data_IF_479340261818
#
_entry.id   IF_479340261818
#
_cell.length_a   1.000
_cell.length_b   1.000
_cell.length_c   1.000
_cell.angle_alpha   90.00
_cell.angle_beta   90.00
_cell.angle_gamma   90.00
#
_symmetry.space_group_name_H-M   'P 1'
#
loop_
_entity.id
_entity.type
_entity.pdbx_description
1 polymer ?
#
# COMPACT_ATOMS: atom_id res chain seq x y z
N UNK A 1 13.63 -4.35 6.15
CA UNK A 1 14.76 -3.63 7.55
C UNK A 1 13.83 -2.57 8.14
N UNK A 2 14.22 -2.38 9.21
CA UNK A 2 13.77 -0.66 10.07
C UNK A 2 14.79 -0.56 10.83
N UNK A 3 14.29 0.86 10.95
CA UNK A 3 15.13 2.21 12.31
C UNK A 3 13.92 3.04 12.79
N UNK A 4 14.50 3.63 13.54
CA UNK A 4 13.75 4.94 14.01
C UNK A 4 13.29 5.91 13.14
N UNK A 5 13.30 5.60 11.77
CA UNK A 5 13.09 6.89 10.56
C UNK A 5 11.75 5.85 9.77
N UNK A 6 11.86 4.42 9.59
CA UNK A 6 11.36 3.46 9.37
C UNK A 6 11.28 2.66 9.03
N UNK A 7 10.59 1.97 7.66
CA UNK A 7 11.15 0.52 7.08
C UNK A 7 11.32 0.85 5.99
N UNK A 8 12.32 -0.08 5.27
CA UNK A 8 12.67 -0.10 3.65
C UNK A 8 12.74 -1.76 3.39
N UNK A 9 12.81 -2.25 2.19
CA UNK A 9 13.37 -3.47 1.29
C UNK A 9 15.38 -3.07 1.61
N UNK A 10 15.20 -4.85 2.30
CA UNK A 10 16.44 -4.99 1.53
C UNK A 10 16.41 -6.05 0.45
N UNK A 11 17.91 -5.92 0.27
CA UNK A 11 18.18 -7.56 -1.57
C UNK A 11 19.21 -8.00 -0.84
N UNK A 12 19.65 -9.20 -0.68
CA UNK A 12 20.86 -10.18 -0.49
C UNK A 12 20.63 -10.34 -1.58
N UNK A 13 21.83 -10.72 -2.42
CA UNK A 13 22.29 -11.76 -3.47
C UNK A 13 23.27 -13.36 -2.72
N UNK A 14 22.59 -14.08 -3.00
CA UNK A 14 22.89 -15.66 -2.77
C UNK A 14 24.59 -15.69 -3.01
N UNK A 15 24.82 -14.40 -4.08
CA UNK A 15 26.63 -14.42 -4.23
C UNK A 15 27.20 -13.68 -3.25
N UNK A 16 26.80 -13.28 -2.23
CA UNK A 16 26.89 -12.23 -1.44
C UNK A 16 28.29 -12.42 -0.19
N UNK A 17 27.75 -13.99 -0.08
CA UNK A 17 28.41 -14.90 1.15
C UNK A 17 27.83 -14.31 2.34
N UNK A 18 27.05 -13.59 2.48
CA UNK A 18 26.71 -13.04 3.75
C UNK A 18 25.93 -13.39 4.84
N UNK A 19 26.15 -13.65 5.85
CA UNK A 19 25.24 -14.03 7.12
C UNK A 19 23.96 -13.48 6.84
N UNK A 20 22.97 -14.79 6.95
CA UNK A 20 21.50 -14.52 7.07
C UNK A 20 21.22 -13.30 8.41
N UNK A 21 19.96 -12.55 8.01
CA UNK A 21 19.53 -11.45 9.04
C UNK A 21 18.48 -12.36 9.20
N UNK A 22 18.57 -12.53 11.04
CA UNK A 22 17.10 -12.88 11.56
C UNK A 22 16.33 -11.67 11.99
N UNK A 23 15.10 -12.26 12.08
CA UNK A 23 13.85 -11.51 12.54
C UNK A 23 14.00 -11.17 13.85
N UNK A 24 13.89 -9.90 14.37
CA UNK A 24 13.74 -9.72 15.23
C UNK A 24 14.47 -9.48 16.09
N UNK A 25 16.17 -9.29 15.31
CA UNK A 25 17.49 -9.32 15.69
C UNK A 25 17.95 -7.52 15.15
N UNK A 26 18.45 -7.16 15.70
CA UNK A 26 18.96 -5.29 15.66
C UNK A 26 20.57 -5.55 15.05
N UNK A 27 20.75 -4.90 13.83
CA UNK A 27 22.32 -4.83 13.16
C UNK A 27 22.95 -3.30 12.82
N UNK A 28 23.89 -3.61 12.94
CA UNK A 28 24.65 -2.36 12.04
C UNK A 28 25.00 -3.18 10.75
N UNK A 29 24.56 -2.14 9.86
CA UNK A 29 24.92 -2.69 8.50
C UNK A 29 25.79 -1.37 7.65
N UNK A 30 27.19 -1.74 7.42
CA UNK A 30 27.94 -0.63 6.91
C UNK A 30 28.29 -1.27 5.26
N UNK A 31 28.47 -0.16 4.31
CA UNK A 31 28.47 -0.62 3.00
C UNK A 31 27.50 -0.78 2.07
N UNK A 32 26.13 -0.35 2.80
CA UNK A 32 24.87 -0.73 1.47
C UNK A 32 25.34 0.01 0.44
N UNK A 33 24.33 -0.16 -0.56
CA UNK A 33 24.15 0.17 -1.70
C UNK A 33 22.59 0.90 -1.58
N UNK A 34 22.07 1.83 -1.76
CA UNK A 34 21.04 2.29 -1.95
C UNK A 34 20.45 2.23 -3.63
N UNK A 35 19.49 2.04 -3.36
CA UNK A 35 19.10 1.82 -4.69
C UNK A 35 17.49 2.39 -4.71
N UNK A 36 17.13 3.35 -5.96
CA UNK A 36 15.70 3.21 -6.15
C UNK A 36 15.13 3.49 -7.96
N UNK A 37 13.36 2.75 -7.77
CA UNK A 37 13.02 2.29 -8.59
C UNK A 37 11.15 2.58 -8.28
N UNK A 38 10.98 3.43 -9.26
CA UNK A 38 10.06 4.14 -9.47
C UNK A 38 8.75 4.71 -7.61
N UNK A 39 10.43 5.54 -7.12
CA UNK A 39 9.92 6.11 -5.97
C UNK A 39 10.28 5.43 -4.85
N UNK A 40 10.45 3.54 -5.36
CA UNK A 40 10.24 3.06 -3.99
C UNK A 40 12.17 3.08 -3.84
N UNK A 41 12.46 3.08 -2.28
CA UNK A 41 13.58 3.08 -1.81
C UNK A 41 13.95 1.92 -1.38
N UNK A 42 15.30 1.17 -1.61
CA UNK A 42 15.77 -0.19 -1.32
C UNK A 42 16.85 -0.16 -0.98
N UNK A 43 17.77 -0.85 0.17
CA UNK A 43 19.12 -1.10 0.50
C UNK A 43 19.85 -2.67 -0.17
N UNK A 44 20.61 -2.59 -1.05
CA UNK A 44 21.04 -3.83 -1.37
C UNK A 44 22.36 -4.32 -0.42
N UNK A 45 22.29 -5.33 -0.05
CA UNK A 45 23.05 -5.98 0.38
C UNK A 45 24.35 -6.63 -0.29
N UNK A 46 25.47 -6.45 -0.40
CA UNK A 46 26.57 -7.25 -1.13
C UNK A 46 28.20 -7.46 -0.54
N UNK A 47 29.05 -8.39 -1.15
CA UNK A 47 29.43 -8.64 -0.90
C UNK A 47 31.48 -7.61 0.03
N UNK A 48 30.76 -6.62 0.00
CA UNK A 48 31.47 -5.35 1.03
C UNK A 48 30.73 -4.88 1.79
N UNK A 49 29.45 -5.64 2.27
CA UNK A 49 28.47 -4.85 3.43
C UNK A 49 29.25 -5.77 4.72
N UNK A 50 29.08 -5.25 5.83
CA UNK A 50 29.74 -5.59 7.07
C UNK A 50 28.30 -5.41 7.68
N UNK A 51 27.66 -6.77 8.19
CA UNK A 51 26.55 -6.97 9.20
C UNK A 51 27.21 -6.95 10.51
N UNK A 52 27.01 -6.47 11.78
CA UNK A 52 27.17 -6.56 13.05
C UNK A 52 26.15 -6.43 14.05
N UNK A 53 26.69 -7.75 14.56
CA UNK A 53 25.15 -7.65 15.33
C UNK A 53 24.83 -6.62 16.59
N UNK A 54 23.71 -6.41 17.38
CA UNK A 54 23.77 -5.52 17.92
C UNK A 54 22.48 -5.91 19.42
N UNK A 55 23.77 -5.41 20.53
CA UNK A 55 23.15 -6.16 22.34
C UNK A 55 21.72 -5.37 22.44
N UNK A 56 21.69 -4.19 22.12
CA UNK A 56 20.78 -3.36 22.40
C UNK A 56 19.38 -3.21 20.60
N UNK A 57 18.13 -3.37 21.22
CA UNK A 57 17.16 -3.53 19.75
C UNK A 57 17.03 -1.87 19.68
N UNK A 58 16.96 -1.71 18.13
CA UNK A 58 16.47 -0.41 17.82
C UNK A 58 15.08 -0.54 17.67
N UNK A 59 14.45 0.24 18.12
CA UNK A 59 13.04 0.77 17.75
C UNK A 59 12.98 1.36 16.39
N UNK A 60 12.02 0.39 15.76
CA UNK A 60 11.72 0.83 14.33
C UNK A 60 10.43 1.85 14.44
N UNK A 61 10.97 2.97 13.73
CA UNK A 61 9.47 4.29 14.00
C UNK A 61 8.46 3.61 12.83
N UNK A 62 7.23 3.83 13.39
CA UNK A 62 6.20 4.11 12.48
C UNK A 62 6.54 5.09 10.92
N UNK A 63 6.39 4.74 10.09
CA UNK A 63 6.71 5.77 9.03
C UNK A 63 4.79 5.61 8.72
N UNK A 64 4.43 6.26 9.84
CA UNK A 64 2.99 7.12 9.33
C UNK A 64 2.77 8.29 9.05
N UNK A 65 2.02 7.96 7.46
CA UNK A 65 2.15 9.72 6.64
C UNK A 65 0.78 9.37 6.86
N UNK A 66 0.31 10.93 6.55
CA UNK A 66 -0.90 11.30 6.76
C UNK A 66 -1.38 11.83 4.94
N UNK A 67 -2.24 11.79 4.02
CA UNK A 67 -2.32 12.10 2.76
C UNK A 67 -3.76 12.83 2.92
N UNK A 68 -4.11 14.12 2.19
CA UNK A 68 -5.76 14.46 2.34
C UNK A 68 -5.25 14.91 0.63
N UNK A 69 -6.86 14.97 -0.42
CA UNK A 69 -6.65 14.73 -1.50
C UNK A 69 -8.20 14.36 -1.54
N UNK A 70 -8.67 14.78 -2.97
CA UNK A 70 -9.14 14.50 -3.58
C UNK A 70 -9.14 12.69 -4.06
N UNK A 71 -10.16 12.12 -3.90
CA UNK A 71 -10.03 10.33 -5.00
C UNK A 71 -10.14 10.60 -6.12
N UNK A 72 -9.48 11.00 -6.90
CA UNK A 72 -10.07 10.82 -8.22
C UNK A 72 -9.62 9.23 -9.58
N UNK A 73 -8.97 8.84 -8.66
CA UNK A 73 -8.96 7.37 -9.38
C UNK A 73 -9.04 5.91 -8.57
N UNK A 74 -9.97 5.29 -8.82
CA UNK A 74 -9.68 3.58 -8.57
C UNK A 74 -8.95 2.56 -9.11
N UNK A 75 -7.83 2.36 -9.12
CA UNK A 75 -7.10 1.48 -9.87
C UNK A 75 -7.57 0.29 -9.80
N UNK A 76 -7.08 -0.53 -10.95
CA UNK A 76 -7.32 -2.27 -11.63
C UNK A 76 -7.06 -2.94 -10.38
N UNK A 77 -7.77 -3.72 -10.09
CA UNK A 77 -7.58 -4.85 -9.19
C UNK A 77 -8.19 -4.18 -7.93
N UNK A 78 -9.17 -3.00 -7.66
CA UNK A 78 -10.02 -3.03 -6.80
C UNK A 78 -11.11 -3.56 -6.65
N UNK A 79 -11.94 -3.62 -5.57
CA UNK A 79 -13.15 -4.15 -5.49
C UNK A 79 -13.22 -5.61 -4.83
N UNK A 80 -14.00 -6.71 -5.50
CA UNK A 80 -13.65 -8.13 -5.09
C UNK A 80 -12.47 -8.46 -5.94
N UNK A 81 -11.31 -9.17 -5.38
CA UNK A 81 -10.01 -9.90 -5.60
C UNK A 81 -10.33 -11.28 -5.22
N UNK A 82 -9.05 -12.03 -5.88
CA UNK A 82 -8.87 -13.46 -4.77
C UNK A 82 -7.69 -13.15 -4.62
N UNK A 83 -6.62 -13.42 -3.52
CA UNK A 83 -5.77 -13.31 -2.57
C UNK A 83 -4.65 -15.14 -3.01
N UNK A 84 -3.81 -15.38 -2.88
CA UNK A 84 -3.18 -16.98 -2.47
C UNK A 84 -3.48 -17.13 -1.13
N UNK A 85 -4.07 -18.62 -1.57
CA UNK A 85 -4.13 -19.23 0.59
C UNK A 85 -2.93 -19.42 1.05
N UNK A 86 -1.78 -19.81 0.33
CA UNK A 86 -0.58 -19.88 1.03
C UNK A 86 -0.48 -18.99 2.16
N UNK A 87 -0.16 -19.75 3.18
CA UNK A 87 0.42 -19.37 4.28
C UNK A 87 1.49 -18.29 4.35
N UNK A 88 1.06 -17.19 5.16
CA UNK A 88 2.13 -15.89 4.61
C UNK A 88 2.35 -15.06 3.47
N UNK A 89 1.59 -15.59 2.53
CA UNK A 89 1.16 -15.11 0.88
C UNK A 89 0.07 -13.92 0.88
N UNK A 90 0.39 -12.81 0.75
CA UNK A 90 -0.49 -11.53 0.49
C UNK A 90 -0.88 -11.46 -1.13
N UNK A 91 -0.17 -12.04 -1.95
CA UNK A 91 -0.17 -11.40 -3.26
C UNK A 91 -1.89 -12.04 -3.69
N UNK A 92 -2.43 -11.17 -4.84
CA UNK A 92 -3.54 -11.14 -5.48
C UNK A 92 -3.46 -11.71 -6.70
N UNK A 93 -4.27 -12.64 -6.62
CA UNK A 93 -3.96 -13.69 -8.02
C UNK A 93 -4.45 -12.98 -9.90
N UNK A 94 -3.51 -13.35 -10.78
CA UNK A 94 -4.18 -12.82 -11.99
C UNK A 94 -4.45 -13.89 -12.50
N UNK A 95 -5.43 -14.09 -13.03
CA UNK A 95 -6.16 -15.34 -13.78
C UNK A 95 -6.13 -16.38 -13.36
N UNK A 96 -6.34 -16.47 -11.79
CA UNK A 96 -6.14 -17.27 -11.29
C UNK A 96 -4.83 -18.10 -10.79
N UNK A 97 -3.68 -17.69 -10.65
CA UNK A 97 -2.21 -17.72 -10.77
C UNK A 97 -1.26 -16.85 -9.65
N UNK A 98 -1.05 -16.81 -8.62
CA UNK A 98 0.03 -16.14 -7.58
C UNK A 98 1.05 -16.62 -8.52
N UNK A 99 1.92 -15.30 -8.39
CA UNK A 99 3.13 -15.18 -9.19
C UNK A 99 4.22 -16.08 -8.55
N UNK A 100 4.12 -16.67 -7.23
CA UNK A 100 5.23 -17.01 -6.60
C UNK A 100 4.72 -18.57 -6.16
N UNK A 101 3.13 -19.12 -6.27
CA UNK A 101 2.53 -20.02 -6.10
C UNK A 101 2.25 -21.02 -7.08
N UNK A 102 2.24 -20.35 -7.75
CA UNK A 102 1.54 -20.77 -9.57
C UNK A 102 0.12 -20.79 -9.57
N UNK A 103 -0.36 -22.00 -10.14
CA UNK A 103 -2.27 -21.87 -9.86
C UNK A 103 -2.92 -22.68 -8.86
N UNK A 104 -3.66 -22.01 -8.22
CA UNK A 104 -4.09 -21.92 -7.05
C UNK A 104 -5.41 -21.50 -6.63
N UNK A 105 -6.11 -22.03 -5.73
CA UNK A 105 -7.84 -22.16 -5.74
C UNK A 105 -7.66 -20.64 -4.56
N UNK A 106 -8.01 -19.68 -5.01
CA UNK A 106 -7.53 -18.12 -4.56
C UNK A 106 -8.90 -18.05 -3.09
N UNK A 107 -8.49 -16.90 -2.07
CA UNK A 107 -9.84 -16.77 -1.25
C UNK A 107 -10.07 -15.39 -1.70
N UNK A 108 -11.95 -15.43 -1.66
CA UNK A 108 -11.94 -13.92 -1.89
C UNK A 108 -11.66 -12.64 -0.96
N UNK A 109 -11.15 -11.69 -1.39
CA UNK A 109 -11.18 -10.54 -0.54
C UNK A 109 -11.57 -9.42 -1.03
N UNK A 110 -11.53 -8.20 -0.13
CA UNK A 110 -11.88 -7.29 -0.61
C UNK A 110 -11.20 -6.07 -0.90
N UNK A 111 -10.51 -5.02 -1.27
CA UNK A 111 -9.49 -3.95 -1.29
C UNK A 111 -9.88 -3.13 -2.37
N UNK A 112 -9.31 -1.45 -1.97
CA UNK A 112 -9.16 -0.60 -3.09
C UNK A 112 -7.92 -0.07 -2.87
N UNK A 113 -7.51 0.06 -4.18
CA UNK A 113 -6.24 0.93 -4.82
C UNK A 113 -7.00 2.49 -5.75
N UNK A 114 -7.03 2.97 -4.53
CA UNK A 114 -6.78 4.82 -4.59
C UNK A 114 -5.83 5.53 -5.26
N UNK A 115 -6.30 6.62 -5.94
CA UNK A 115 -4.86 7.91 -6.14
C UNK A 115 -5.99 9.21 -5.81
N UNK A 116 -5.29 9.50 -4.35
CA UNK A 116 -5.42 10.87 -3.83
C UNK A 116 -4.39 12.14 -4.81
N UNK A 117 -5.59 12.80 -4.74
CA UNK A 117 -4.33 14.09 -5.49
C UNK A 117 -4.90 15.32 -4.79
N UNK A 118 -3.95 16.39 -3.96
CA UNK A 118 -4.26 17.53 -3.15
C UNK A 118 -4.26 18.71 -3.98
N UNK A 119 -3.81 18.49 -5.49
CA UNK A 119 -3.53 19.75 -6.41
C UNK A 119 -2.24 19.69 -6.54
N UNK A 120 -0.97 19.13 -5.50
CA UNK A 120 0.30 19.08 -5.92
C UNK A 120 1.04 17.87 -6.41
N UNK A 121 0.45 17.26 -5.64
CA UNK A 121 1.13 15.65 -5.28
C UNK A 121 0.06 14.99 -5.81
N UNK A 122 0.42 13.78 -6.06
CA UNK A 122 -0.56 12.17 -6.76
C UNK A 122 0.37 11.26 -5.22
N UNK A 123 -0.83 10.67 -4.34
CA UNK A 123 -0.64 9.52 -3.39
C UNK A 123 -1.41 8.69 -3.91
N UNK A 124 -0.51 7.55 -4.12
CA UNK A 124 -1.25 6.23 -4.43
C UNK A 124 -1.59 5.64 -2.69
N UNK A 125 -3.37 5.28 -2.58
CA UNK A 125 -3.54 4.46 -1.54
C UNK A 125 -4.06 3.62 -1.17
N UNK A 126 -4.01 2.33 -0.44
CA UNK A 126 -4.66 1.06 -0.20
C UNK A 126 -5.18 0.89 1.17
N UNK A 127 -6.82 0.68 0.53
CA UNK A 127 -7.56 0.46 1.68
C UNK A 127 -7.66 -1.11 1.89
N UNK A 128 -7.40 -2.06 2.71
CA UNK A 128 -7.05 -3.13 3.07
C UNK A 128 -8.99 -3.57 2.83
N UNK A 129 -9.48 -5.34 3.12
CA UNK A 129 -10.53 -5.53 3.73
C UNK A 129 -11.39 -4.46 4.60
N UNK A 130 -11.14 -4.63 5.91
CA UNK A 130 -11.55 -3.78 7.23
C UNK A 130 -12.08 -2.29 6.71
N UNK A 131 -11.11 -1.64 5.91
CA UNK A 131 -11.03 -0.22 5.49
C UNK A 131 -11.78 0.29 4.45
N UNK A 132 -11.94 -0.94 3.54
CA UNK A 132 -12.82 -0.67 2.75
C UNK A 132 -14.37 -1.58 2.69
N UNK A 133 -14.31 -1.96 4.02
CA UNK A 133 -15.98 -1.77 4.08
C UNK A 133 -16.12 -1.32 5.08
N UNK A 134 -15.71 -0.44 5.85
CA UNK A 134 -15.98 0.57 6.87
C UNK A 134 -15.92 1.72 5.63
N UNK A 135 -15.32 1.90 4.38
CA UNK A 135 -15.22 3.16 4.03
C UNK A 135 -16.87 3.32 2.78
N UNK A 136 -16.81 2.01 2.59
CA UNK A 136 -18.17 1.76 1.54
C UNK A 136 -19.53 0.91 1.89
N UNK A 137 -19.34 0.27 3.25
CA UNK A 137 -20.26 0.15 4.11
C UNK A 137 -20.85 -1.79 3.12
N UNK A 138 -19.89 -1.85 2.01
CA UNK A 138 -19.80 -3.48 1.09
C UNK A 138 -19.57 -4.57 2.18
N UNK A 139 -19.65 -5.79 2.95
CA UNK A 139 -19.04 -6.66 3.35
C UNK A 139 -18.91 -7.61 2.45
N UNK A 140 -17.57 -7.97 2.73
CA UNK A 140 -17.17 -9.31 1.58
C UNK A 140 -18.38 -10.10 1.20
N UNK A 141 -19.10 -10.69 2.22
CA UNK A 141 -20.35 -11.56 1.70
C UNK A 141 -21.32 -11.07 0.65
N UNK A 142 -21.46 -9.24 1.00
CA UNK A 142 -22.45 -9.09 -0.11
C UNK A 142 -21.94 -8.84 -1.69
N UNK A 143 -20.18 -8.15 -1.28
CA UNK A 143 -19.90 -8.09 -2.53
C UNK A 143 -19.56 -9.05 -3.48
N UNK A 144 -19.34 -11.16 -2.77
CA UNK A 144 -19.59 -12.07 -3.66
C UNK A 144 -20.90 -12.13 -4.21
N UNK A 145 -22.22 -11.80 -3.54
CA UNK A 145 -23.45 -11.99 -3.68
C UNK A 145 -23.92 -10.98 -4.93
N UNK A 146 -23.44 -9.94 -4.77
CA UNK A 146 -23.32 -9.10 -6.32
C UNK A 146 -22.67 -9.49 -7.44
N UNK A 147 -21.92 -10.03 -6.88
CA UNK A 147 -21.20 -10.61 -8.42
C UNK A 147 -21.28 -11.76 -8.65
N UNK A 148 -22.15 -12.59 -8.32
CA UNK A 148 -22.69 -13.94 -8.32
C UNK A 148 -23.67 -13.65 -9.25
N UNK A 149 -24.76 -12.55 -8.93
CA UNK A 149 -26.19 -12.38 -9.38
C UNK A 149 -25.27 -11.65 -10.73
N UNK A 150 -24.62 -10.76 -10.60
CA UNK A 150 -24.20 -10.13 -11.85
C UNK A 150 -23.48 -10.81 -12.56
N UNK A 151 -23.00 -12.25 -13.02
CA UNK A 151 -22.07 -13.40 -13.38
C UNK A 151 -20.61 -12.75 -13.68
N UNK A 152 -20.56 -11.12 -12.94
CA UNK A 152 -19.58 -10.48 -12.95
C UNK A 152 -18.88 -9.84 -11.93
N UNK A 153 -17.28 -9.57 -11.76
CA UNK A 153 -16.71 -9.35 -10.16
C UNK A 153 -16.38 -7.92 -10.54
N UNK A 154 -16.28 -7.36 -11.71
CA UNK A 154 -16.12 -5.65 -11.77
C UNK A 154 -17.38 -5.10 -11.19
N UNK A 155 -18.64 -5.32 -11.37
CA UNK A 155 -19.75 -4.35 -10.82
C UNK A 155 -19.28 -3.80 -9.50
N UNK A 156 -18.67 -4.57 -8.35
CA UNK A 156 -18.17 -4.84 -7.35
C UNK A 156 -17.42 -3.61 -7.20
N UNK A 157 -16.43 -3.31 -8.10
CA UNK A 157 -15.59 -2.47 -8.34
C UNK A 157 -16.25 -1.00 -8.84
N UNK A 158 -17.14 -1.14 -10.00
CA UNK A 158 -17.64 0.07 -10.41
C UNK A 158 -18.94 0.40 -9.75
N UNK A 159 -19.37 -0.24 -8.67
CA UNK A 159 -20.20 0.19 -7.59
C UNK A 159 -19.21 1.26 -6.64
N UNK A 160 -18.23 0.90 -6.05
CA UNK A 160 -17.19 1.40 -5.41
C UNK A 160 -16.91 2.67 -5.66
N UNK A 161 -16.06 2.58 -7.04
CA UNK A 161 -15.95 3.69 -8.04
C UNK A 161 -16.90 5.11 -8.00
N UNK A 162 -18.18 4.41 -8.06
CA UNK A 162 -19.57 5.60 -8.30
C UNK A 162 -19.29 6.29 -6.59
N UNK A 163 -19.48 5.13 -6.07
CA UNK A 163 -19.73 5.95 -4.11
C UNK A 163 -18.68 7.07 -3.69
N UNK A 164 -16.93 6.61 -4.13
CA UNK A 164 -15.88 7.12 -3.12
C UNK A 164 -15.10 8.40 -4.22
N UNK A 165 -15.41 8.58 -6.06
CA UNK A 165 -14.92 9.25 -6.19
C UNK A 165 -15.03 10.26 -6.61
N UNK A 166 -14.71 11.62 -6.55
CA UNK A 166 -14.61 13.12 -6.48
C UNK A 166 -14.92 13.22 -5.12
N UNK A 167 -14.63 12.61 -3.93
CA UNK A 167 -14.95 13.43 -2.86
C UNK A 167 -13.17 13.03 -2.31
N UNK A 168 -13.42 14.11 -1.12
CA UNK A 168 -11.98 14.57 -0.10
C UNK A 168 -11.80 13.41 0.89
N UNK A 169 -10.88 13.25 1.24
CA UNK A 169 -10.41 12.36 2.02
C UNK A 169 -8.95 12.47 2.63
N UNK A 170 -8.95 12.66 3.96
CA UNK A 170 -7.92 12.40 4.92
C UNK A 170 -7.49 10.86 4.85
N UNK A 171 -6.15 10.07 4.68
CA UNK A 171 -5.93 8.53 5.13
C UNK A 171 -4.26 8.92 5.31
N UNK A 172 -4.32 8.30 7.04
CA UNK A 172 -3.08 8.20 7.87
C UNK A 172 -2.62 6.71 7.88
N UNK A 173 -1.64 6.29 7.51
CA UNK A 173 -1.01 4.89 7.91
C UNK A 173 0.21 4.59 7.50
N UNK A 174 0.81 3.56 7.70
CA UNK A 174 2.49 3.30 7.17
C UNK A 174 1.84 3.35 5.21
N UNK A 175 3.36 3.97 5.05
CA UNK A 175 3.80 3.83 3.60
C UNK A 175 4.48 1.90 3.46
N UNK A 176 3.79 1.56 2.43
CA UNK A 176 4.53 0.36 1.66
C UNK A 176 5.07 0.61 0.07
N UNK A 177 6.59 1.04 -0.05
CA UNK A 177 6.44 1.15 -1.12
C UNK A 177 6.19 2.63 -1.50
N UNK A 178 5.42 2.79 -3.08
CA UNK A 178 4.47 3.93 -3.35
C UNK A 178 3.16 4.22 -2.43
N UNK A 179 2.78 3.38 -1.97
CA UNK A 179 1.35 3.12 -1.46
C UNK A 179 1.57 4.04 0.31
N UNK A 180 0.22 4.75 0.68
CA UNK A 180 -0.12 5.00 2.03
C UNK A 180 -1.05 3.70 2.23
N UNK A 181 -1.23 2.70 3.24
CA UNK A 181 -1.84 1.89 3.47
C UNK A 181 -2.89 2.66 4.66
N UNK A 182 -4.12 2.80 4.30
CA UNK A 182 -5.52 3.11 4.84
C UNK A 182 -5.56 2.55 6.09
N UNK A 183 -5.09 2.92 7.47
CA UNK A 183 -4.93 2.48 8.75
C UNK A 183 -6.39 3.41 9.39
N UNK A 184 -6.34 4.54 9.16
CA UNK A 184 -7.31 5.31 9.57
C UNK A 184 -7.81 6.35 8.37
N UNK A 185 -8.68 6.79 8.36
CA UNK A 185 -9.34 7.71 7.31
C UNK A 185 -10.07 8.10 7.53
N UNK A 186 -10.81 9.75 7.07
CA UNK A 186 -12.45 10.50 7.00
C UNK A 186 -12.57 11.06 5.98
N UNK A 187 -13.78 11.37 5.52
CA UNK A 187 -14.17 12.06 4.38
C UNK A 187 -14.20 13.14 4.96
N UNK A 188 -13.89 14.31 3.91
CA UNK A 188 -13.49 15.93 4.09
C UNK A 188 -15.06 16.17 3.98
N UNK A 189 -15.10 17.32 4.09
CA UNK A 189 -16.30 17.79 3.47
C UNK A 189 -15.98 18.71 2.04
N UNK A 190 -14.78 19.49 2.46
CA UNK A 190 -13.98 20.20 1.12
C UNK A 190 -12.44 19.93 1.61
N UNK A 191 -11.55 20.77 0.11
CA UNK A 191 -10.29 20.84 0.83
C UNK A 191 -9.81 21.00 2.09
N UNK A 192 -8.76 20.59 2.56
CA UNK A 192 -7.89 21.19 3.77
C UNK A 192 -7.57 22.73 3.54
N UNK A 193 -7.10 22.65 2.51
CA UNK A 193 -6.81 24.43 2.31
C UNK A 193 -6.74 25.36 0.86
N UNK A 194 -8.30 24.80 1.16
CA UNK A 194 -9.47 25.46 -0.25
C UNK A 194 -9.04 27.12 -0.49
N UNK A 195 -8.59 27.82 0.76
CA UNK A 195 -8.57 28.88 0.61
C UNK A 195 -6.66 29.02 -0.03
N UNK A 196 -5.49 28.46 0.18
CA UNK A 196 -4.13 28.06 -0.60
C UNK A 196 -4.39 27.82 -2.49
N UNK A 197 -5.85 27.05 -2.16
CA UNK A 197 -5.29 26.27 -3.65
C UNK A 197 -6.43 27.44 -4.59
N UNK A 198 -7.32 27.87 -3.80
CA UNK A 198 -7.83 29.22 -4.71
C UNK A 198 -6.96 30.36 -4.38
N UNK A 199 -6.14 30.92 -3.90
CA UNK A 199 -4.44 31.44 -3.95
C UNK A 199 -4.26 31.33 -5.48
N UNK A 200 -3.46 30.03 -5.04
CA UNK A 200 -2.46 29.51 -6.06
C UNK A 200 -3.20 29.60 -7.48
N UNK A 201 -4.47 29.03 -8.03
CA UNK A 201 -5.51 29.02 -9.03
C UNK A 201 -5.44 30.72 -9.60
N UNK A 202 -5.26 31.63 -8.65
CA UNK A 202 -5.37 33.44 -9.04
C UNK A 202 -4.35 33.44 -9.50
N UNK A 203 -2.75 33.12 -8.82
CA UNK A 203 -1.47 33.59 -9.26
C UNK A 203 -1.06 32.99 -10.78
N UNK A 204 -1.59 31.96 -11.27
CA UNK A 204 -1.37 31.62 -12.69
C UNK A 204 -2.20 31.95 -13.87
N UNK A 205 -2.96 32.95 -13.21
CA UNK A 205 -3.89 34.29 -14.25
C UNK A 205 -2.92 35.66 -14.29
#
# INVERSE_FOLDING_TARGET
VGDESGRTKFVAFETSELEALEEGTSYTLANVVTDEYQGDFSIKLNRTTTITELDEDVEVGDSTTTVDGALVDVQSGSGLIKRCPEEGCTRVLQNGRCSEHGEVDGEFDLRIKAVLDDGQVVQDVIFNREATEELTGIELEDAKQQAKDALDTSVVADGIRTDILGRYYRVTGPTLGRYVLANEFEQLDSPTDAASMLADARAER
#
